data_IF_644499390396
#
_entry.id   IF_644499390396
#
_cell.length_a   1.000
_cell.length_b   1.000
_cell.length_c   1.000
_cell.angle_alpha   90.00
_cell.angle_beta   90.00
_cell.angle_gamma   90.00
#
_symmetry.space_group_name_H-M   'P 1'
#
loop_
_entity.id
_entity.type
_entity.pdbx_description
1 polymer ?
#
# COMPACT_ATOMS: atom_id res chain seq x y z
N UNK A 1 6.51 8.52 7.50
CA UNK A 1 7.26 7.37 6.80
C UNK A 1 6.77 6.07 7.33
N UNK A 2 5.68 4.90 6.65
CA UNK A 2 5.58 4.05 7.44
C UNK A 2 6.17 2.62 6.23
N UNK A 3 6.76 1.76 6.78
CA UNK A 3 6.87 0.66 6.28
C UNK A 3 6.91 -0.97 6.42
N UNK A 4 6.37 -1.66 5.60
CA UNK A 4 5.70 -3.35 5.91
C UNK A 4 5.74 -3.93 4.89
N UNK A 5 6.72 -5.37 5.24
CA UNK A 5 6.63 -5.94 4.28
C UNK A 5 5.87 -7.45 4.38
N UNK A 6 5.99 -7.82 3.00
CA UNK A 6 5.59 -9.17 3.09
C UNK A 6 6.07 -10.02 3.57
N UNK A 7 5.17 -11.63 4.11
CA UNK A 7 5.95 -12.49 4.55
C UNK A 7 6.53 -13.87 4.09
N UNK A 8 6.66 -13.37 2.68
CA UNK A 8 8.02 -13.79 1.61
C UNK A 8 8.86 -12.95 1.86
N UNK A 9 9.34 -11.93 2.58
CA UNK A 9 10.29 -10.44 2.27
C UNK A 9 10.99 -10.52 0.92
N UNK A 10 10.01 -10.19 0.05
CA UNK A 10 9.93 -9.85 -1.28
C UNK A 10 9.62 -8.73 -1.69
N UNK A 11 8.37 -8.11 -1.05
CA UNK A 11 7.44 -7.35 -1.35
C UNK A 11 7.50 -6.45 0.14
N UNK A 12 7.86 -5.01 -0.26
CA UNK A 12 7.67 -3.89 0.21
C UNK A 12 6.80 -2.94 0.22
N UNK A 13 6.03 -2.84 1.00
CA UNK A 13 4.76 -1.47 1.06
C UNK A 13 5.72 0.07 1.89
N UNK A 14 5.52 0.72 0.91
CA UNK A 14 5.86 1.95 1.65
C UNK A 14 4.98 3.17 1.23
N UNK A 15 4.63 3.96 2.53
CA UNK A 15 3.85 4.92 2.43
C UNK A 15 4.58 6.02 3.13
N UNK A 16 3.88 7.04 1.34
CA UNK A 16 5.08 8.05 1.49
C UNK A 16 4.02 9.31 1.09
N UNK A 17 4.61 10.58 1.93
CA UNK A 17 3.40 11.51 1.94
C UNK A 17 3.13 12.17 1.04
N UNK A 18 1.78 12.55 0.86
CA UNK A 18 1.63 13.32 -0.88
C UNK A 18 1.87 12.24 -1.77
N UNK A 19 2.12 11.22 -1.67
CA UNK A 19 2.16 9.75 -2.95
C UNK A 19 2.11 8.92 -2.32
N UNK A 20 1.29 8.13 -1.71
CA UNK A 20 0.37 7.34 -1.39
C UNK A 20 1.16 6.21 -0.94
N UNK A 21 0.51 4.84 -1.08
CA UNK A 21 1.13 3.70 -1.15
C UNK A 21 1.93 2.82 -2.06
N UNK A 22 3.09 2.51 -2.06
CA UNK A 22 4.45 1.72 -3.08
C UNK A 22 4.43 0.75 -2.87
N UNK A 23 4.46 -0.15 -3.35
CA UNK A 23 4.55 -1.19 -3.68
C UNK A 23 5.88 -1.73 -4.06
N UNK A 24 6.80 -2.14 -3.90
CA UNK A 24 8.20 -2.39 -4.55
C UNK A 24 9.10 -3.89 -4.21
N UNK A 25 9.47 -4.69 -5.44
CA UNK A 25 9.97 -5.35 -5.19
C UNK A 25 11.92 -5.69 -5.02
N UNK A 26 11.85 -5.89 -3.75
CA UNK A 26 13.00 -5.14 -2.47
C UNK A 26 14.35 -5.88 -3.89
N UNK A 27 13.88 -7.71 -4.29
CA UNK A 27 15.21 -8.17 -5.28
C UNK A 27 15.31 -7.48 -6.24
N UNK A 28 14.12 -7.37 -7.36
CA UNK A 28 14.69 -6.42 -8.55
C UNK A 28 15.01 -4.73 -8.19
N UNK A 29 14.85 -4.24 -6.76
CA UNK A 29 14.82 -3.16 -6.52
C UNK A 29 13.81 -1.86 -7.61
N UNK A 30 12.52 -2.50 -7.77
CA UNK A 30 11.93 -1.93 -8.74
C UNK A 30 10.42 -1.19 -7.93
N UNK A 31 9.81 -0.02 -8.60
CA UNK A 31 8.54 0.11 -7.78
C UNK A 31 7.75 -0.53 -9.06
N UNK A 32 7.12 -1.63 -8.49
CA UNK A 32 6.06 -2.52 -8.73
C UNK A 32 4.69 -1.69 -9.14
N UNK A 33 4.13 -0.99 -8.47
CA UNK A 33 2.94 -0.70 -8.27
C UNK A 33 2.91 0.85 -7.61
N UNK A 34 2.01 1.98 -7.67
CA UNK A 34 1.40 2.77 -6.85
C UNK A 34 -0.40 2.79 -7.11
N UNK A 35 -0.76 2.44 -5.27
CA UNK A 35 -2.05 2.53 -5.26
C UNK A 35 -2.78 3.94 -5.01
N UNK A 36 -3.86 3.97 -5.82
CA UNK A 36 -4.82 5.81 -6.26
C UNK A 36 -5.85 5.22 -5.19
N UNK A 37 -6.05 6.98 -4.64
CA UNK A 37 -7.63 7.41 -4.51
C UNK A 37 -7.61 7.89 -2.99
N UNK A 38 -6.70 7.77 -1.86
CA UNK A 38 -6.44 7.76 -0.79
C UNK A 38 -5.82 9.24 -1.08
N UNK A 39 -6.09 10.17 0.67
CA UNK A 39 -5.81 11.24 0.78
C UNK A 39 -4.48 11.40 1.92
N UNK A 40 -3.62 12.09 1.35
CA UNK A 40 -2.51 11.87 2.76
C UNK A 40 -1.63 12.71 2.60
N UNK A 41 -1.30 13.76 3.40
CA UNK A 41 -0.27 14.93 3.61
C UNK A 41 0.41 14.94 5.17
N UNK A 42 -0.85 14.88 6.28
CA UNK A 42 0.19 15.66 7.78
C UNK A 42 -0.03 14.11 8.51
N UNK A 43 -0.28 13.32 8.09
CA UNK A 43 -0.30 11.85 9.20
C UNK A 43 0.65 11.07 8.69
N UNK A 44 1.43 10.31 9.45
CA UNK A 44 1.87 8.94 8.86
C UNK A 44 1.03 7.52 9.22
N UNK A 45 0.37 7.26 7.67
CA UNK A 45 -0.40 6.23 7.54
C UNK A 45 -0.03 4.97 7.74
N UNK A 46 -0.26 3.93 8.18
CA UNK A 46 0.47 2.60 7.95
C UNK A 46 -0.67 1.86 6.76
N UNK A 47 0.08 1.04 5.98
CA UNK A 47 -0.35 0.26 5.16
C UNK A 47 -0.09 -1.14 5.67
N UNK A 48 -0.83 -2.22 5.12
CA UNK A 48 -0.42 -3.46 5.58
C UNK A 48 -1.15 -4.57 4.48
N UNK A 49 -0.20 -5.95 3.99
CA UNK A 49 -0.66 -6.74 3.36
C UNK A 49 -1.58 -7.62 3.92
N UNK A 50 -3.04 -8.43 3.29
CA UNK A 50 -4.31 -8.79 3.77
C UNK A 50 -4.48 -9.97 2.62
N UNK A 51 -5.56 -10.46 3.39
CA UNK A 51 -6.03 -11.36 2.46
C UNK A 51 -5.17 -13.32 2.21
N UNK A 52 -6.26 -14.09 1.88
CA UNK A 52 -5.16 -15.19 1.72
C UNK A 52 -3.97 -14.67 0.68
N UNK A 53 -2.87 -15.43 0.68
CA UNK A 53 -1.71 -15.15 0.20
C UNK A 53 -1.10 -14.23 0.19
N UNK A 54 -1.62 -13.17 1.15
CA UNK A 54 -1.03 -11.76 1.22
C UNK A 54 -1.53 -10.76 -0.74
N UNK A 55 -2.77 -10.61 -1.15
CA UNK A 55 -2.64 -10.37 -2.22
C UNK A 55 -3.30 -9.40 -2.36
N UNK A 56 -4.06 -8.55 -1.67
CA UNK A 56 -4.43 -7.30 -0.61
C UNK A 56 -3.73 -7.02 -0.06
N UNK A 57 -4.18 -5.27 -0.68
CA UNK A 57 -3.09 -4.34 0.35
C UNK A 57 -4.34 -3.34 1.06
N UNK A 58 -4.51 -3.17 2.24
CA UNK A 58 -5.59 -1.85 2.96
C UNK A 58 -4.44 -1.12 3.65
N UNK A 59 -4.95 0.56 3.16
CA UNK A 59 -4.25 1.56 3.84
C UNK A 59 -5.42 2.61 4.64
N UNK A 60 -5.53 3.14 5.63
CA UNK A 60 -6.22 4.34 6.27
C UNK A 60 -6.08 5.55 5.46
N UNK A 61 -6.73 6.36 5.02
CA UNK A 61 -6.71 7.63 4.35
C UNK A 61 -7.16 8.89 5.84
N UNK A 62 -6.80 10.02 5.18
CA UNK A 62 -6.98 11.37 6.06
C UNK A 62 -8.18 11.58 5.63
N UNK A 63 -8.97 11.25 4.45
CA UNK A 63 -10.75 11.12 4.47
C UNK A 63 -11.54 10.53 5.01
N UNK A 64 -10.51 10.06 6.05
CA UNK A 64 -12.47 9.02 6.75
C UNK A 64 -12.32 7.80 6.20
N UNK A 65 -11.37 7.08 5.27
CA UNK A 65 -11.80 6.11 4.40
C UNK A 65 -10.82 4.97 5.00
N UNK A 66 -11.47 3.74 4.89
CA UNK A 66 -9.84 2.87 4.64
C UNK A 66 -10.07 2.01 3.09
N UNK A 67 -8.88 2.14 2.47
CA UNK A 67 -8.71 1.68 0.86
C UNK A 67 -8.36 0.20 1.21
N UNK A 68 -8.93 -0.32 -0.19
CA UNK A 68 -8.00 -1.74 -0.26
C UNK A 68 -8.37 -1.74 -1.45
N UNK A 69 -7.18 -2.57 -2.04
CA UNK A 69 -6.28 -3.24 -3.33
C UNK A 69 -6.53 -4.68 -3.56
N UNK A 70 -6.49 -4.90 -4.32
CA UNK A 70 -5.51 -5.85 -4.66
C UNK A 70 -4.43 -5.74 -5.33
N UNK A 71 -3.53 -6.93 -5.06
CA UNK A 71 -2.22 -6.05 -5.46
C UNK A 71 -1.86 -6.26 -7.01
N UNK A 72 -2.74 -6.60 -7.96
CA UNK A 72 -2.58 -6.86 -9.05
C UNK A 72 -3.30 -5.40 -9.91
N UNK A 73 -3.78 -4.73 -8.94
CA UNK A 73 -4.67 -3.60 -9.16
C UNK A 73 -3.99 -2.07 -8.19
N UNK A 74 -4.36 -0.95 -9.50
CA UNK A 74 -3.91 0.06 -8.80
C UNK A 74 -5.14 1.00 -8.20
N UNK A 75 -6.37 0.52 -8.81
CA UNK A 75 -7.78 1.38 -8.24
C UNK A 75 -8.21 0.31 -6.91
N UNK A 76 -8.73 1.32 -6.32
CA UNK A 76 -9.51 0.11 -4.90
C UNK A 76 -10.38 -0.31 -5.31
N UNK A 77 -10.84 -2.04 -4.62
CA UNK A 77 -11.60 -2.66 -4.89
C UNK A 77 -13.00 -2.66 -3.57
N UNK A 78 -12.56 -1.87 -2.74
CA UNK A 78 -12.92 -1.52 -1.77
C UNK A 78 -12.45 -0.21 -0.71
N UNK A 79 -13.29 0.85 -0.29
CA UNK A 79 -13.12 2.05 0.02
C UNK A 79 -14.27 2.04 1.56
#
# INVERSE_FOLDING_TARGET
>A
MAMTLNAADTLLLLNVANQGVHLWDIRARTLVRRFRGLSQGHFTIHACFGGAHQDFVASGSEDNKVYIWHIGGEEPVAV
#
